data_IF_672577239987
#
_entry.id   IF_672577239987
#
_cell.length_a   1.000
_cell.length_b   1.000
_cell.length_c   1.000
_cell.angle_alpha   90.00
_cell.angle_beta   90.00
_cell.angle_gamma   90.00
#
_symmetry.space_group_name_H-M   'P 1'
#
loop_
_entity.id
_entity.type
_entity.pdbx_description
1 polymer ?
#
# COMPACT_ATOMS: atom_id res chain seq x y z
N UNK A 1 21.86 -21.90 -3.40
CA UNK A 1 21.50 -20.52 -3.80
C UNK A 1 21.46 -20.38 -5.39
N UNK A 2 20.90 -20.56 -6.30
CA UNK A 2 21.35 -20.80 -7.58
C UNK A 2 21.05 -18.63 -8.02
N UNK A 3 21.79 -18.73 -8.60
CA UNK A 3 22.53 -16.79 -8.59
C UNK A 3 21.58 -16.80 -9.77
N UNK A 4 20.33 -15.33 -9.00
CA UNK A 4 19.47 -14.79 -9.86
C UNK A 4 20.22 -14.36 -10.80
N UNK A 5 20.20 -14.37 -12.65
CA UNK A 5 20.46 -13.92 -13.59
C UNK A 5 20.00 -12.37 -13.71
N UNK A 6 20.95 -11.61 -14.60
CA UNK A 6 20.84 -10.11 -14.23
C UNK A 6 19.57 -9.49 -14.66
N UNK A 7 18.94 -10.22 -15.55
CA UNK A 7 17.71 -9.90 -15.98
C UNK A 7 16.00 -10.57 -15.19
N UNK A 8 16.37 -11.21 -13.90
CA UNK A 8 15.58 -11.74 -12.90
C UNK A 8 15.88 -10.89 -11.53
N UNK A 9 17.31 -10.13 -11.53
CA UNK A 9 17.27 -9.27 -10.71
C UNK A 9 16.56 -8.40 -10.63
N UNK A 10 16.73 -7.79 -12.22
CA UNK A 10 15.92 -6.08 -12.49
C UNK A 10 14.06 -6.27 -12.66
N UNK A 11 13.96 -7.41 -13.17
CA UNK A 11 12.31 -7.82 -12.83
C UNK A 11 11.92 -8.17 -11.13
N UNK A 12 12.57 -9.03 -10.52
CA UNK A 12 12.71 -8.64 -9.29
C UNK A 12 12.41 -7.33 -8.47
N UNK A 13 13.39 -6.65 -9.04
CA UNK A 13 14.04 -5.18 -8.45
C UNK A 13 12.06 -3.87 -8.79
N UNK A 14 11.88 -4.28 -10.30
CA UNK A 14 11.02 -3.78 -10.82
C UNK A 14 9.56 -3.87 -10.00
N UNK A 15 9.31 -5.32 -9.61
CA UNK A 15 8.16 -5.50 -8.96
C UNK A 15 8.30 -5.03 -7.86
N UNK A 16 9.11 -5.28 -7.01
CA UNK A 16 9.80 -4.28 -5.64
C UNK A 16 9.17 -2.93 -5.18
N UNK A 17 9.82 -2.13 -6.61
CA UNK A 17 9.50 -0.58 -6.91
C UNK A 17 7.90 -0.69 -6.93
N UNK A 18 7.23 -1.45 -7.74
CA UNK A 18 5.85 -0.74 -7.73
C UNK A 18 5.16 -1.03 -6.99
N UNK A 19 5.50 -2.32 -5.85
CA UNK A 19 4.77 -2.76 -4.62
C UNK A 19 4.78 -1.85 -3.52
N UNK A 20 6.10 -1.34 -3.74
CA UNK A 20 6.33 -0.33 -3.04
C UNK A 20 5.64 1.08 -2.97
N UNK A 21 5.51 1.47 -4.43
CA UNK A 21 4.83 2.84 -4.96
C UNK A 21 3.54 2.43 -4.81
N UNK A 22 2.77 1.44 -4.88
CA UNK A 22 1.31 1.20 -5.26
C UNK A 22 1.35 0.74 -3.07
N UNK A 23 2.02 0.38 -2.80
CA UNK A 23 1.83 0.47 -0.74
C UNK A 23 1.64 2.33 -0.77
N UNK A 24 2.46 3.01 -1.03
CA UNK A 24 2.38 4.06 -0.70
C UNK A 24 1.26 4.94 -1.30
N UNK A 25 0.91 4.96 -2.20
CA UNK A 25 -0.51 5.08 -3.18
C UNK A 25 -1.65 5.52 -2.64
N UNK A 26 -1.90 3.83 -1.93
CA UNK A 26 -2.99 3.77 -1.46
C UNK A 26 -3.12 3.93 0.48
N UNK A 27 -1.82 3.87 0.60
CA UNK A 27 -1.86 4.36 2.39
C UNK A 27 -2.52 6.08 1.65
N UNK A 28 -1.49 6.52 1.02
CA UNK A 28 -1.57 8.16 1.06
C UNK A 28 -3.58 8.26 1.05
N UNK A 29 -3.85 7.73 -0.17
CA UNK A 29 -5.33 8.05 -0.63
C UNK A 29 -6.36 7.74 0.73
N UNK A 30 -6.39 6.87 1.71
CA UNK A 30 -6.86 6.10 2.71
C UNK A 30 -6.35 6.89 3.92
N UNK A 31 -5.52 7.56 3.93
CA UNK A 31 -5.11 8.22 5.35
C UNK A 31 -5.34 9.69 5.30
N UNK A 32 -5.53 10.16 3.92
CA UNK A 32 -5.96 11.36 3.31
C UNK A 32 -7.73 11.56 3.65
N UNK A 33 -8.44 10.37 3.82
CA UNK A 33 -9.72 10.48 4.21
C UNK A 33 -9.74 10.96 5.44
N UNK A 34 -8.96 10.09 6.23
CA UNK A 34 -9.11 10.44 7.82
C UNK A 34 -8.56 11.46 8.28
N UNK A 35 -7.59 12.25 7.48
CA UNK A 35 -6.91 13.75 7.53
C UNK A 35 -8.53 14.46 7.37
N UNK A 36 -9.40 14.22 6.08
CA UNK A 36 -10.36 15.08 5.69
C UNK A 36 -11.30 15.05 6.60
N UNK A 37 -11.53 14.19 7.41
CA UNK A 37 -12.31 13.70 8.73
C UNK A 37 -12.25 14.88 9.53
N UNK A 38 -11.18 14.71 9.74
CA UNK A 38 -10.40 15.16 11.12
C UNK A 38 -10.78 16.64 11.39
N UNK A 39 -10.32 17.28 9.85
CA UNK A 39 -10.49 18.78 9.55
C UNK A 39 -12.31 19.11 9.61
N UNK A 40 -12.41 18.05 9.02
CA UNK A 40 -13.90 18.56 9.36
C UNK A 40 -15.06 18.54 10.43
N UNK A 41 -14.27 17.72 11.18
CA UNK A 41 -14.93 17.32 13.06
C UNK A 41 -14.13 18.19 13.60
N UNK A 42 -13.33 18.99 13.60
CA UNK A 42 -12.46 20.40 13.94
C UNK A 42 -13.36 21.55 13.88
N UNK A 43 -13.68 21.71 12.76
CA UNK A 43 -14.41 23.08 12.77
C UNK A 43 -15.89 22.87 12.88
N UNK A 44 -16.71 21.33 12.90
CA UNK A 44 -17.85 21.77 13.63
C UNK A 44 -17.84 21.85 15.33
N UNK A 45 -16.67 21.65 15.61
CA UNK A 45 -16.78 22.07 17.15
C UNK A 45 -16.12 23.15 17.42
N UNK A 46 -15.33 23.95 16.68
CA UNK A 46 -14.88 25.21 16.48
C UNK A 46 -16.03 25.85 16.34
N UNK A 47 -17.23 25.43 15.25
CA UNK A 47 -18.19 25.99 15.29
C UNK A 47 -19.78 26.06 16.35
N UNK A 48 -19.07 25.24 16.77
CA UNK A 48 -20.09 24.88 18.66
C UNK A 48 -20.70 23.67 18.48
N UNK A 49 -20.96 23.36 17.45
CA UNK A 49 -21.81 21.86 16.69
C UNK A 49 -21.41 20.62 17.01
N UNK A 50 -20.14 19.96 17.73
CA UNK A 50 -20.02 18.34 17.74
C UNK A 50 -18.72 18.63 18.77
N UNK A 51 -18.98 17.55 19.44
CA UNK A 51 -17.75 17.05 20.51
C UNK A 51 -16.30 17.56 20.18
N UNK A 52 -15.69 17.70 21.11
CA UNK A 52 -14.11 18.05 21.26
C UNK A 52 -13.48 16.69 20.50
N UNK A 53 -12.97 16.61 19.22
CA UNK A 53 -12.38 15.89 18.93
C UNK A 53 -10.82 15.84 18.66
N UNK A 54 -10.29 14.59 19.22
CA UNK A 54 -8.60 14.64 19.18
C UNK A 54 -7.78 14.15 18.11
N UNK A 55 -6.74 14.31 17.33
CA UNK A 55 -6.20 13.96 16.36
C UNK A 55 -6.30 12.65 15.80
N UNK A 56 -5.16 11.58 17.33
CA UNK A 56 -5.58 10.47 17.04
C UNK A 56 -7.01 9.81 17.28
N UNK A 57 -8.11 10.34 17.79
CA UNK A 57 -9.20 9.19 18.29
C UNK A 57 -9.94 9.26 16.86
N UNK A 58 -9.76 10.22 15.73
CA UNK A 58 -10.46 10.26 14.48
C UNK A 58 -9.36 9.60 13.73
N UNK A 59 -7.59 9.89 13.82
CA UNK A 59 -7.09 9.18 12.59
C UNK A 59 -6.41 7.39 12.82
N UNK A 60 -6.39 7.17 14.06
CA UNK A 60 -6.23 5.80 14.29
C UNK A 60 -6.91 4.33 13.59
N UNK A 61 -8.12 4.84 13.26
CA UNK A 61 -9.07 3.51 12.61
C UNK A 61 -8.57 3.87 11.39
N UNK A 62 -8.11 4.93 10.78
CA UNK A 62 -7.93 5.03 9.25
C UNK A 62 -6.41 4.75 8.97
N UNK A 63 -5.20 5.11 9.91
CA UNK A 63 -4.44 4.31 9.75
C UNK A 63 -3.97 2.87 9.86
N UNK A 64 -5.04 2.20 10.72
CA UNK A 64 -4.97 0.82 10.76
C UNK A 64 -5.49 0.12 9.07
N UNK A 65 -7.33 0.90 9.05
CA UNK A 65 -7.34 0.30 7.63
C UNK A 65 -6.44 0.39 6.59
N UNK A 66 -5.48 2.10 6.60
CA UNK A 66 -4.62 2.29 5.53
C UNK A 66 -3.66 0.97 5.64
N UNK A 67 -3.30 0.70 6.69
CA UNK A 67 -1.87 -0.45 6.73
C UNK A 67 -2.36 -1.42 5.88
N UNK A 68 -3.44 -1.81 6.67
CA UNK A 68 -4.36 -3.25 6.32
C UNK A 68 -4.78 -3.31 4.38
N UNK A 69 -5.26 -2.37 4.17
CA UNK A 69 -6.00 -2.31 2.86
C UNK A 69 -4.32 -1.80 2.22
N UNK A 70 -3.55 -1.27 2.32
CA UNK A 70 -2.48 -1.19 1.23
C UNK A 70 -1.48 -2.49 1.41
N UNK A 71 -1.68 -3.20 2.52
CA UNK A 71 -0.63 -4.40 2.87
C UNK A 71 -1.50 -5.86 2.28
N UNK A 72 -2.52 -5.34 2.29
CA UNK A 72 -3.18 -7.03 1.03
C UNK A 72 -3.11 -6.59 -0.65
N UNK A 73 -2.73 -4.78 -0.87
CA UNK A 73 -2.77 -4.98 -2.54
C UNK A 73 -1.52 -5.36 -2.68
N UNK A 74 -0.30 -4.82 -1.94
CA UNK A 74 0.69 -4.78 -1.83
C UNK A 74 1.54 -6.74 -1.77
N UNK A 75 0.49 -7.11 -1.24
CA UNK A 75 0.54 -8.60 -1.64
C UNK A 75 0.25 -9.42 -2.29
N UNK A 76 -1.26 -8.68 -2.74
CA UNK A 76 -1.26 -9.06 -4.55
C UNK A 76 -0.29 -8.90 -5.53
N UNK A 77 0.23 -7.71 -5.52
CA UNK A 77 1.24 -7.56 -6.37
C UNK A 77 2.38 -8.22 -6.42
N UNK A 78 2.93 -8.49 -5.04
CA UNK A 78 4.07 -9.12 -4.74
C UNK A 78 3.86 -11.14 -5.57
N UNK A 79 2.40 -11.26 -5.26
CA UNK A 79 2.39 -12.72 -5.75
C UNK A 79 2.30 -12.70 -7.21
N UNK A 80 1.52 -11.87 -8.09
CA UNK A 80 1.65 -11.30 -9.31
C UNK A 80 3.01 -11.17 -9.98
N UNK A 81 4.13 -10.96 -9.37
CA UNK A 81 5.44 -10.68 -9.48
C UNK A 81 6.05 -11.97 -9.59
N UNK A 82 5.85 -12.75 -8.40
CA UNK A 82 6.42 -14.09 -8.37
C UNK A 82 5.76 -14.98 -9.26
N UNK A 83 4.52 -15.13 -9.46
CA UNK A 83 4.00 -15.74 -10.24
C UNK A 83 4.27 -15.45 -11.88
N UNK A 84 4.72 -14.18 -12.12
CA UNK A 84 5.03 -14.01 -13.55
C UNK A 84 6.95 -14.26 -14.09
N UNK A 85 7.75 -14.61 -12.77
CA UNK A 85 8.85 -14.48 -13.11
C UNK A 85 8.83 -16.25 -12.63
N UNK A 86 8.11 -17.05 -12.21
CA UNK A 86 7.72 -18.14 -12.21
C UNK A 86 7.67 -18.64 -13.46
N UNK A 87 6.71 -18.37 -14.12
CA UNK A 87 6.21 -18.83 -15.70
C UNK A 87 7.35 -18.19 -16.71
N UNK A 88 7.94 -17.24 -16.72
CA UNK A 88 9.08 -16.74 -17.10
C UNK A 88 10.12 -17.83 -17.16
N UNK A 89 10.53 -18.10 -16.01
CA UNK A 89 11.44 -18.97 -15.69
C UNK A 89 10.87 -20.93 -16.22
N UNK A 90 9.80 -21.20 -16.36
CA UNK A 90 9.13 -22.56 -16.79
C UNK A 90 9.40 -22.42 -18.41
N UNK A 91 9.44 -21.12 -18.78
CA UNK A 91 9.47 -21.24 -20.39
C UNK A 91 10.32 -21.34 -20.91
N UNK A 92 11.22 -20.79 -20.22
CA UNK A 92 13.22 -20.52 -20.19
C UNK A 92 13.57 -22.15 -20.22
N UNK A 93 13.62 -23.10 -19.80
CA UNK A 93 13.83 -24.56 -19.17
C UNK A 93 12.95 -25.70 -20.88
N UNK A 94 12.03 -24.92 -21.74
CA UNK A 94 11.35 -25.84 -22.43
C UNK A 94 12.29 -25.49 -24.05
N UNK A 95 13.34 -24.76 -24.10
CA UNK A 95 13.88 -24.46 -25.40
C UNK A 95 15.33 -24.85 -25.09
#
# INVERSE_FOLDING_TARGET
>A
MQRLTRRERVLVAVWLALGVLLWNGVYDMTLGKGIKEYLFRSALHDAGRGPQVTIPSVLDPFVFDALWVSTFWASLVMLAGLVTIRTLRRNDGSR
#
